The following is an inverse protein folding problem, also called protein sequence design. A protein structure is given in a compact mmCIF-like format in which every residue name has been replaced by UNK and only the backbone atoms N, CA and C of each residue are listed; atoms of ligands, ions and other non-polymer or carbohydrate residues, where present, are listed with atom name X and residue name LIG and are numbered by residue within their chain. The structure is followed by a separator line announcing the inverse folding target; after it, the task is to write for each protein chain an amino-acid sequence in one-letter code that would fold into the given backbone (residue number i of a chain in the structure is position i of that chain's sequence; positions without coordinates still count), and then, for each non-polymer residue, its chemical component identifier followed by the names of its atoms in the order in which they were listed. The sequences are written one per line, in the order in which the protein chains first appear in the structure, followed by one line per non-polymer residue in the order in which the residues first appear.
data_IF_179610707613
#
_entry.id   IF_179610707613
#
_cell.length_a   1.000
_cell.length_b   1.000
_cell.length_c   1.000
_cell.angle_alpha   90.00
_cell.angle_beta   90.00
_cell.angle_gamma   90.00
#
_symmetry.space_group_name_H-M   'P 1'
#
loop_
_entity.id
_entity.type
_entity.pdbx_description
1 polymer ?
#
# COMPACT_ATOMS: atom_id res chain seq x y z
N UNK A 1 -8.00 4.99 24.83
CA UNK A 1 -8.86 3.31 24.28
C UNK A 1 -8.57 3.18 22.52
N UNK A 2 -8.47 2.50 22.02
CA UNK A 2 -8.25 2.21 20.69
C UNK A 2 -9.59 2.19 20.13
N UNK A 3 -9.27 3.13 19.12
CA UNK A 3 -10.97 2.75 18.35
C UNK A 3 -11.16 1.49 17.54
N UNK A 4 -12.52 0.79 17.95
CA UNK A 4 -12.52 -0.01 17.89
C UNK A 4 -12.94 -1.02 15.99
N UNK A 5 -11.48 -1.55 15.68
CA UNK A 5 -11.90 -1.92 14.54
C UNK A 5 -12.90 -3.50 14.63
N UNK A 6 -14.20 -2.84 14.25
CA UNK A 6 -15.58 -3.87 14.26
C UNK A 6 -15.11 -5.01 13.06
N UNK A 7 -14.45 -6.27 13.11
CA UNK A 7 -14.37 -7.20 12.10
C UNK A 7 -14.00 -8.34 12.85
N UNK A 8 -14.96 -9.37 12.63
CA UNK A 8 -15.14 -10.97 13.44
C UNK A 8 -13.98 -11.99 12.28
N UNK A 9 -12.88 -12.23 13.07
CA UNK A 9 -11.95 -13.36 12.41
C UNK A 9 -12.69 -14.35 12.68
N UNK A 10 -13.24 -15.57 11.70
CA UNK A 10 -13.29 -16.38 12.13
C UNK A 10 -12.29 -17.42 12.08
N UNK A 11 -11.88 -18.29 12.84
CA UNK A 11 -10.81 -19.22 13.15
C UNK A 11 -11.18 -19.92 12.11
N UNK A 12 -10.39 -20.34 11.51
CA UNK A 12 -10.18 -21.54 10.39
C UNK A 12 -8.67 -22.25 10.82
N UNK A 13 -8.46 -23.75 10.96
CA UNK A 13 -7.70 -24.24 10.81
C UNK A 13 -7.27 -24.44 9.74
N UNK A 14 -6.06 -24.86 9.92
CA UNK A 14 -5.10 -25.34 8.34
C UNK A 14 -5.30 -25.82 6.93
N UNK A 15 -5.18 -24.91 6.28
CA UNK A 15 -5.77 -25.18 4.80
C UNK A 15 -4.49 -24.93 3.90
N UNK A 16 -4.11 -26.27 3.14
CA UNK A 16 -3.15 -26.74 2.52
C UNK A 16 -2.95 -26.17 1.35
N UNK A 17 -1.84 -25.57 0.62
CA UNK A 17 -1.52 -24.89 -0.89
C UNK A 17 -2.39 -23.81 -2.02
N UNK A 18 -3.33 -24.53 -2.12
CA UNK A 18 -4.22 -23.78 -3.17
C UNK A 18 -5.24 -22.82 -2.70
N UNK A 19 -5.74 -23.55 -1.18
CA UNK A 19 -6.46 -22.38 -0.53
C UNK A 19 -5.71 -20.80 -0.24
N UNK A 20 -4.53 -20.62 -0.07
CA UNK A 20 -3.94 -19.73 0.56
C UNK A 20 -3.85 -18.32 -0.60
N UNK A 21 -3.86 -18.92 -2.15
CA UNK A 21 -3.97 -17.94 -2.88
C UNK A 21 -5.25 -17.15 -2.97
N UNK A 22 -6.23 -18.16 -2.88
CA UNK A 22 -7.99 -17.73 -2.54
C UNK A 22 -8.54 -16.69 -1.33
N UNK A 23 -7.29 -17.04 -0.28
CA UNK A 23 -7.97 -16.43 1.00
C UNK A 23 -7.75 -14.90 1.13
N UNK A 24 -6.59 -14.46 0.56
CA UNK A 24 -5.98 -13.16 0.39
C UNK A 24 -6.28 -11.86 -0.70
N UNK A 25 -7.26 -12.01 -1.38
CA UNK A 25 -7.52 -11.81 -3.12
C UNK A 25 -7.22 -9.87 -2.45
N UNK A 26 -8.04 -9.31 -1.61
CA UNK A 26 -7.87 -8.27 -1.01
C UNK A 26 -7.73 -8.05 0.64
N UNK A 27 -6.71 -7.54 0.23
CA UNK A 27 -6.04 -6.76 1.65
C UNK A 27 -7.07 -5.68 1.96
N UNK A 28 -7.52 -5.08 2.96
CA UNK A 28 -7.87 -3.75 3.75
C UNK A 28 -6.95 -2.83 3.70
N UNK A 29 -6.57 -1.78 2.74
CA UNK A 29 -6.10 -1.01 3.28
C UNK A 29 -6.50 0.45 3.90
N UNK A 30 -5.74 0.83 5.05
CA UNK A 30 -6.24 2.06 5.85
C UNK A 30 -5.72 3.42 5.47
N UNK A 31 -6.16 4.31 4.72
CA UNK A 31 -5.34 5.26 4.57
C UNK A 31 -5.73 6.37 5.81
N UNK A 32 -5.01 7.04 6.21
CA UNK A 32 -4.80 7.87 7.08
C UNK A 32 -6.07 8.94 8.09
N UNK A 33 -7.20 8.41 7.23
CA UNK A 33 -8.62 9.33 8.33
C UNK A 33 -9.39 8.44 8.68
N UNK A 34 -9.85 7.62 7.14
CA UNK A 34 -11.23 6.66 7.30
C UNK A 34 -10.96 5.46 8.14
N UNK A 35 -11.97 5.10 8.94
CA UNK A 35 -11.60 3.60 9.28
C UNK A 35 -12.09 2.46 8.69
N UNK A 36 -12.47 2.87 6.77
CA UNK A 36 -12.92 1.84 6.41
C UNK A 36 -12.49 1.41 5.15
N UNK A 37 -10.91 1.77 4.40
CA UNK A 37 -10.29 1.93 3.45
C UNK A 37 -10.17 2.99 2.71
N UNK A 38 -9.92 3.17 1.60
CA UNK A 38 -9.35 4.63 0.46
C UNK A 38 -10.47 5.67 0.52
N UNK A 39 -10.29 6.38 0.23
CA UNK A 39 -11.54 7.67 0.38
C UNK A 39 -12.32 7.37 -1.18
N UNK A 40 -13.45 7.64 -1.18
CA UNK A 40 -14.15 8.06 -2.34
C UNK A 40 -13.62 8.42 -3.51
N UNK A 41 -13.22 9.44 -3.57
CA UNK A 41 -12.08 9.94 -4.44
C UNK A 41 -11.31 9.29 -5.34
N UNK A 42 -10.25 8.55 -3.88
CA UNK A 42 -9.21 7.74 -4.36
C UNK A 42 -9.78 6.56 -5.07
N UNK A 43 -11.08 5.86 -4.39
CA UNK A 43 -12.03 4.71 -5.53
C UNK A 43 -12.07 5.19 -6.73
N UNK A 44 -12.76 6.10 -6.77
CA UNK A 44 -13.11 6.98 -8.20
C UNK A 44 -12.10 6.80 -9.07
N UNK A 45 -10.98 7.53 -9.10
CA UNK A 45 -10.09 7.29 -9.84
C UNK A 45 -9.13 6.53 -10.11
N UNK A 46 -8.80 5.56 -9.40
CA UNK A 46 -7.62 4.60 -8.88
C UNK A 46 -8.36 2.79 -8.78
N UNK A 47 -9.81 2.89 -8.74
CA UNK A 47 -10.41 1.56 -8.47
C UNK A 47 -9.53 0.96 -9.82
N UNK A 48 -8.96 -0.45 -10.07
CA UNK A 48 -8.59 -1.35 -10.67
C UNK A 48 -7.33 -1.24 -11.24
N UNK A 49 -6.75 0.37 -11.17
CA UNK A 49 -5.57 1.03 -11.14
C UNK A 49 -4.34 -0.37 -11.09
N UNK A 50 -3.01 -0.57 -11.58
CA UNK A 50 -2.11 -1.60 -11.32
C UNK A 50 -1.01 -0.44 -10.77
N UNK A 51 -0.30 -0.68 -10.02
CA UNK A 51 0.68 0.21 -8.97
C UNK A 51 1.90 -0.64 -9.92
N UNK A 52 2.28 -0.22 -10.99
CA UNK A 52 3.27 -1.10 -11.06
C UNK A 52 5.23 -0.46 -11.04
N UNK A 53 5.86 -1.64 -11.26
CA UNK A 53 7.56 -0.91 -10.96
C UNK A 53 7.71 -0.64 -8.99
N UNK A 54 7.54 -1.40 -8.31
CA UNK A 54 7.23 -1.26 -6.90
C UNK A 54 8.17 -1.90 -6.35
N UNK A 55 8.38 -2.11 -5.04
CA UNK A 55 9.31 -2.81 -4.05
C UNK A 55 8.19 -3.04 -2.94
N UNK A 56 8.06 -4.04 -2.05
CA UNK A 56 6.82 -3.94 -1.02
C UNK A 56 7.92 -4.57 0.53
N UNK A 57 8.00 -3.88 1.08
CA UNK A 57 8.64 -4.33 2.08
C UNK A 57 8.00 -4.61 3.46
N UNK A 58 8.39 -5.48 4.26
CA UNK A 58 7.80 -5.84 5.58
C UNK A 58 8.27 -6.67 6.36
N UNK A 59 8.03 -6.29 7.61
CA UNK A 59 8.81 -6.67 8.87
C UNK A 59 8.17 -7.48 10.04
N UNK A 60 7.58 -8.46 10.56
CA UNK A 60 6.76 -9.02 11.14
C UNK A 60 7.21 -8.60 12.94
N UNK A 61 6.57 -8.49 13.28
CA UNK A 61 7.08 -8.23 14.78
C UNK A 61 8.24 -9.30 15.59
N UNK A 62 8.24 -10.68 14.79
CA UNK A 62 8.85 -11.60 15.40
C UNK A 62 10.08 -11.56 14.52
N UNK A 63 10.28 -10.60 13.61
CA UNK A 63 11.11 -10.07 12.99
C UNK A 63 11.27 -10.86 11.80
N UNK A 64 10.61 -11.51 10.97
CA UNK A 64 10.54 -12.16 9.71
C UNK A 64 10.45 -11.37 9.01
N UNK A 65 11.42 -10.83 7.59
CA UNK A 65 10.97 -9.97 6.69
C UNK A 65 10.86 -10.40 5.38
N UNK A 66 10.05 -9.60 4.47
CA UNK A 66 9.68 -9.79 3.28
C UNK A 66 10.26 -8.07 2.50
N UNK A 67 10.81 -8.90 1.00
CA UNK A 67 11.36 -7.90 0.27
C UNK A 67 11.11 -8.21 -1.23
N UNK A 68 10.62 -7.46 -1.94
CA UNK A 68 10.14 -7.91 -2.91
C UNK A 68 9.48 -6.84 -4.26
N UNK A 69 10.48 -6.55 -5.38
CA UNK A 69 10.37 -5.77 -6.58
C UNK A 69 8.56 -6.21 -7.40
N UNK A 70 7.75 -5.85 -8.20
CA UNK A 70 6.62 -6.24 -9.11
C UNK A 70 5.49 -5.15 -8.83
N UNK A 71 4.32 -5.98 -8.52
CA UNK A 71 3.19 -5.15 -9.09
C UNK A 71 2.18 -5.42 -8.16
N UNK A 72 1.05 -4.47 -7.46
CA UNK A 72 -0.04 -4.89 -6.89
C UNK A 72 -1.14 -4.00 -8.24
N UNK A 73 -2.45 -4.08 -7.45
CA UNK A 73 -3.81 -3.52 -7.87
C UNK A 73 -4.51 -2.66 -6.82
N UNK A 74 -5.08 -1.53 -6.94
CA UNK A 74 -5.79 -0.99 -6.03
C UNK A 74 -7.03 -1.60 -6.36
N UNK A 75 -7.66 -2.47 -5.39
CA UNK A 75 -9.42 -2.20 -5.78
C UNK A 75 -10.07 -1.14 -4.65
N UNK A 76 -11.48 -1.26 -4.91
CA UNK A 76 -12.36 -0.36 -4.07
C UNK A 76 -12.35 -0.56 -2.60
N UNK A 77 -12.03 -1.39 -1.66
CA UNK A 77 -11.68 -1.60 -0.97
C UNK A 77 -10.22 -2.07 -0.15
N UNK A 78 -9.06 -2.06 -1.26
CA UNK A 78 -7.69 -2.33 -0.82
C UNK A 78 -7.22 -2.66 -1.77
N UNK A 79 -5.68 -3.71 -1.66
CA UNK A 79 -5.30 -3.63 -2.72
C UNK A 79 -4.90 -5.22 -2.83
N UNK A 80 -4.67 -6.00 -4.11
CA UNK A 80 -4.23 -7.05 -4.16
C UNK A 80 -3.36 -7.29 -6.02
N UNK A 81 -3.14 -8.87 -5.78
CA UNK A 81 -2.31 -9.16 -7.02
C UNK A 81 -0.80 -9.89 -6.44
N UNK A 82 0.06 -9.91 -7.44
CA UNK A 82 1.02 -11.02 -6.92
C UNK A 82 2.05 -10.56 -5.99
N UNK A 83 2.28 -9.63 -5.84
CA UNK A 83 2.85 -8.87 -4.89
C UNK A 83 2.41 -8.91 -3.05
N UNK A 84 1.38 -8.54 -3.02
CA UNK A 84 0.27 -8.60 -2.17
C UNK A 84 0.08 -10.28 -1.90
N UNK A 85 0.10 -10.93 -2.78
CA UNK A 85 -0.16 -12.32 -2.49
C UNK A 85 1.34 -12.69 -2.19
N UNK A 86 2.50 -12.90 -2.33
CA UNK A 86 3.26 -13.41 -2.12
C UNK A 86 3.85 -12.56 -0.55
N UNK A 87 3.33 -11.80 -0.03
CA UNK A 87 3.65 -11.28 1.49
C UNK A 87 2.43 -11.92 2.37
N UNK A 88 1.32 -11.76 1.63
CA UNK A 88 -0.06 -12.51 2.33
C UNK A 88 0.32 -13.06 3.64
N UNK A 89 1.24 -14.39 3.68
CA UNK A 89 0.67 -15.26 5.09
C UNK A 89 2.23 -14.41 6.29
N UNK A 90 2.90 -13.42 6.06
CA UNK A 90 3.34 -12.73 6.93
C UNK A 90 1.87 -11.75 7.33
N UNK A 91 2.06 -11.31 6.31
CA UNK A 91 0.98 -9.78 7.16
C UNK A 91 -0.37 -10.28 7.74
N UNK A 92 -0.87 -11.88 7.43
CA UNK A 92 -2.17 -12.35 7.95
C UNK A 92 -1.72 -12.90 9.44
N UNK A 93 -0.96 -13.04 9.37
CA UNK A 93 0.12 -13.64 10.74
C UNK A 93 -0.42 -12.56 11.50
N UNK A 94 0.74 -11.25 11.11
CA UNK A 94 0.73 -10.13 11.88
C UNK A 94 -0.62 -9.38 12.58
N UNK A 95 -1.37 -9.39 11.33
CA UNK A 95 -3.12 -8.69 11.65
C UNK A 95 -3.85 -9.90 12.68
N UNK A 96 -3.25 -11.34 12.99
CA UNK A 96 -4.15 -11.71 13.57
C UNK A 96 -3.60 -11.49 14.96
N UNK A 97 -2.05 -11.58 14.97
CA UNK A 97 -1.54 -11.04 16.57
C UNK A 97 -1.95 -9.16 16.95
N UNK A 98 -1.69 -8.53 15.87
CA UNK A 98 -1.66 -6.97 16.22
C UNK A 98 -2.98 -6.25 15.43
N UNK A 99 -3.70 -6.80 15.55
CA UNK A 99 -4.41 -6.24 14.63
C UNK A 99 -4.70 -5.37 13.27
N UNK A 100 -3.44 -5.45 13.11
CA UNK A 100 -2.94 -4.55 11.77
C UNK A 100 -1.83 -5.40 11.00
N UNK A 101 -1.02 -4.73 9.88
CA UNK A 101 0.03 -5.32 9.54
C UNK A 101 0.66 -3.65 8.58
N UNK A 102 1.57 -2.97 8.62
CA UNK A 102 2.14 -1.96 8.05
C UNK A 102 3.03 -2.61 6.83
N UNK A 103 2.78 -2.37 6.16
CA UNK A 103 3.92 -2.58 4.55
C UNK A 103 4.68 -1.18 4.33
N UNK A 104 5.31 -1.16 3.97
CA UNK A 104 6.04 -0.15 3.38
C UNK A 104 5.96 -0.36 2.03
N UNK A 105 5.77 0.87 0.93
CA UNK A 105 6.05 0.97 -0.17
C UNK A 105 7.06 1.82 -0.79
N UNK A 106 8.37 1.11 -1.46
CA UNK A 106 8.52 2.10 -2.46
C UNK A 106 8.67 2.51 -3.56
N UNK A 107 7.84 3.37 -4.36
CA UNK A 107 7.60 3.89 -5.35
C UNK A 107 8.12 4.15 -6.34
N UNK A 108 9.56 3.96 -6.38
CA UNK A 108 10.60 4.15 -7.53
C UNK A 108 11.83 3.22 -6.81
N UNK A 109 11.52 2.11 -6.97
CA UNK A 109 12.82 1.28 -6.69
C UNK A 109 14.22 1.01 -7.42
N UNK A 110 13.67 1.91 -8.95
CA UNK A 110 15.06 1.96 -9.38
C UNK A 110 15.66 3.39 -9.30
N UNK A 111 15.55 4.05 -8.07
CA UNK A 111 16.12 5.59 -7.57
C UNK A 111 16.15 5.14 -6.74
N UNK A 112 17.97 5.91 -6.20
CA UNK A 112 18.36 6.11 -4.98
C UNK A 112 17.86 6.83 -4.11
N UNK A 113 17.38 7.00 -2.74
CA UNK A 113 17.12 7.49 -1.87
C UNK A 113 17.58 8.88 -1.64
N UNK A 114 18.78 9.36 -2.14
CA UNK A 114 19.80 10.72 -2.57
C UNK A 114 19.24 10.96 -4.18
N UNK A 115 18.93 10.44 -5.23
CA UNK A 115 18.08 11.25 -6.23
C UNK A 115 17.00 11.25 -5.76
N UNK A 116 15.92 10.59 -5.09
CA UNK A 116 14.37 11.23 -4.77
C UNK A 116 14.42 12.25 -4.12
N UNK A 117 15.40 12.37 -3.04
CA UNK A 117 15.34 13.48 -2.36
C UNK A 117 15.98 14.71 -3.13
N UNK A 118 16.94 14.83 -3.97
CA UNK A 118 17.56 15.88 -4.93
C UNK A 118 16.50 16.81 -5.93
N UNK A 119 15.89 15.51 -6.56
CA UNK A 119 14.52 16.14 -7.17
C UNK A 119 13.32 16.34 -6.92
N UNK A 120 13.03 15.89 -5.65
CA UNK A 120 11.80 16.55 -4.61
C UNK A 120 12.02 18.26 -3.98
N UNK A 121 13.61 18.00 -3.39
CA UNK A 121 13.99 19.27 -3.27
C UNK A 121 14.31 20.59 -4.66
N UNK A 122 14.44 20.22 -5.58
CA UNK A 122 14.66 20.80 -6.95
C UNK A 122 13.74 22.26 -7.17
N UNK A 123 14.25 23.43 -7.59
CA UNK A 123 12.83 24.11 -7.45
C UNK A 123 11.91 24.01 -8.27
N UNK A 124 10.42 23.97 -8.21
CA UNK A 124 9.33 23.66 -8.95
C UNK A 124 9.22 24.62 -10.30
N UNK A 125 8.86 26.10 -9.65
CA UNK A 125 9.20 27.04 -9.91
C UNK A 125 7.07 27.42 -9.74
N UNK A 126 6.66 27.38 -11.27
CA UNK A 126 5.13 28.01 -11.04
C UNK A 126 4.09 26.25 -11.23
N UNK A 127 5.31 25.56 -11.43
CA UNK A 127 4.25 23.63 -11.42
C UNK A 127 4.00 23.50 -10.29
N UNK A 128 3.23 22.87 -11.18
CA UNK A 128 2.31 21.76 -9.40
C UNK A 128 3.36 20.40 -9.20
N UNK A 129 3.06 20.32 -7.90
CA UNK A 129 3.97 19.21 -7.04
C UNK A 129 4.13 17.76 -8.33
N UNK A 130 2.60 17.73 -9.19
CA UNK A 130 2.77 16.54 -9.53
C UNK A 130 2.69 16.44 -10.73
N UNK A 131 2.96 17.40 -11.05
CA UNK A 131 3.69 18.23 -12.82
C UNK A 131 5.40 18.29 -12.24
N UNK A 132 5.54 18.60 -11.65
CA UNK A 132 6.90 18.45 -10.94
C UNK A 132 7.53 17.12 -11.08
N UNK A 133 7.10 16.42 -9.83
CA UNK A 133 7.18 14.78 -10.03
C UNK A 133 7.24 13.76 -11.35
N UNK A 134 6.11 14.33 -11.89
CA UNK A 134 6.13 13.35 -13.32
C UNK A 134 7.09 13.48 -14.03
N UNK A 135 7.49 15.01 -13.97
CA UNK A 135 8.72 15.39 -14.91
C UNK A 135 10.15 15.18 -14.55
N UNK A 136 10.44 15.05 -13.21
CA UNK A 136 11.64 14.71 -12.52
C UNK A 136 11.73 13.34 -12.30
N UNK A 137 10.49 12.46 -11.99
CA UNK A 137 11.09 11.30 -11.04
C UNK A 137 10.08 10.31 -12.18
N UNK A 138 9.30 10.64 -13.02
CA UNK A 138 8.54 9.76 -13.73
C UNK A 138 7.23 9.09 -13.14
N UNK A 139 7.08 10.21 -11.43
CA UNK A 139 6.23 9.70 -10.29
C UNK A 139 4.66 10.22 -10.99
N UNK A 140 4.01 9.54 -11.21
CA UNK A 140 2.57 9.96 -11.50
C UNK A 140 1.11 9.34 -11.38
N UNK A 141 0.20 9.48 -12.01
CA UNK A 141 -0.54 8.40 -11.98
C UNK A 141 -1.05 7.82 -11.06
N UNK A 142 -1.74 6.58 -10.79
CA UNK A 142 -1.55 6.13 -9.32
C UNK A 142 -1.12 6.26 -7.98
N UNK A 143 0.59 6.05 -8.57
CA UNK A 143 1.76 6.33 -7.41
C UNK A 143 1.15 7.86 -6.76
N UNK A 144 0.89 8.75 -7.63
CA UNK A 144 0.61 10.24 -6.93
C UNK A 144 0.08 10.15 -6.24
N UNK A 145 -1.65 9.66 -6.90
CA UNK A 145 -3.04 9.40 -6.10
C UNK A 145 -2.91 8.75 -4.85
N UNK A 146 -1.60 7.67 -4.67
CA UNK A 146 -1.45 6.99 -3.36
C UNK A 146 -0.63 7.88 -2.00
N UNK A 147 0.33 8.63 -2.63
CA UNK A 147 0.81 10.38 -1.93
C UNK A 147 -0.49 10.91 -1.35
N UNK A 148 -0.71 11.22 -2.57
CA UNK A 148 -2.21 12.12 -1.92
C UNK A 148 -2.87 11.52 -0.77
N UNK A 149 -3.65 10.37 -1.09
CA UNK A 149 -4.20 9.53 -0.13
C UNK A 149 -4.07 9.58 0.77
N UNK A 150 -2.12 9.16 1.12
CA UNK A 150 -1.35 8.31 2.42
C UNK A 150 -0.95 9.64 3.30
N UNK A 151 -0.76 10.60 2.71
CA UNK A 151 0.41 11.77 3.09
C UNK A 151 -0.65 13.48 3.57
N UNK A 152 -0.51 13.65 4.55
CA UNK A 152 -0.58 15.03 4.67
C UNK A 152 -0.70 15.83 4.22
N UNK A 153 -1.10 16.92 4.18
CA UNK A 153 -0.47 18.77 3.37
C UNK A 153 0.93 18.24 3.65
N UNK A 154 0.86 19.18 4.90
CA UNK A 154 2.60 19.01 5.93
C UNK A 154 3.60 17.97 4.98
N UNK A 155 3.47 16.79 4.98
CA UNK A 155 4.25 15.33 4.62
C UNK A 155 4.79 15.82 2.95
N UNK A 156 3.58 16.08 2.42
CA UNK A 156 3.60 16.38 0.93
C UNK A 156 3.91 17.77 0.38
N UNK A 157 4.19 18.81 1.57
CA UNK A 157 5.04 20.22 1.32
C UNK A 157 6.43 20.31 1.44
N UNK A 158 6.47 19.50 2.49
CA UNK A 158 7.93 19.13 3.14
C UNK A 158 9.13 18.62 2.02
N UNK A 159 9.91 18.40 0.62
CA UNK A 159 10.87 17.81 0.43
C UNK A 159 11.37 16.61 0.41
N UNK A 160 11.86 16.23 1.90
CA UNK A 160 12.61 15.35 2.48
C UNK A 160 11.55 14.38 3.06
N UNK A 161 10.89 15.17 3.79
CA UNK A 161 9.91 13.96 4.09
C UNK A 161 8.62 13.30 3.03
N UNK A 162 8.31 14.11 2.01
CA UNK A 162 8.16 13.84 0.63
C UNK A 162 8.77 12.38 -0.09
N UNK A 163 10.42 13.00 0.22
CA UNK A 163 11.38 12.09 -0.65
C UNK A 163 10.92 10.77 0.24
N UNK A 164 11.38 10.55 1.76
CA UNK A 164 11.29 9.71 2.35
C UNK A 164 10.33 8.95 2.09
N UNK A 165 8.65 9.47 2.15
CA UNK A 165 7.31 8.88 1.53
C UNK A 165 7.26 8.11 0.39
N UNK A 166 8.19 8.60 -0.71
CA UNK A 166 8.18 8.11 -1.92
C UNK A 166 9.06 6.52 -2.04
N UNK A 167 9.94 6.71 -1.53
CA UNK A 167 10.90 5.49 -0.74
C UNK A 167 10.45 4.24 0.43
N UNK A 168 9.74 5.11 1.35
CA UNK A 168 9.21 4.02 2.49
C UNK A 168 7.09 4.39 2.48
N UNK A 169 6.61 4.51 1.69
CA UNK A 169 5.09 5.05 1.71
C UNK A 169 4.54 3.95 2.61
N UNK A 170 4.02 4.42 4.08
CA UNK A 170 3.30 3.11 4.67
C UNK A 170 2.24 2.95 4.26
N UNK A 171 1.89 1.43 4.51
CA UNK A 171 0.32 1.17 4.10
C UNK A 171 -0.16 0.09 5.03
N UNK A 172 -0.97 0.79 6.41
CA UNK A 172 -1.69 -0.15 6.93
C UNK A 172 -2.42 -1.11 6.93
N UNK A 173 -2.29 -2.01 6.65
CA UNK A 173 -3.88 -3.22 6.07
C UNK A 173 -4.21 -4.18 7.80
N UNK A 174 -5.34 -3.76 7.74
CA UNK A 174 -6.22 -4.10 8.95
C UNK A 174 -6.89 -5.55 8.89
N UNK A 175 -7.58 -6.00 7.92
CA UNK A 175 -8.40 -7.39 7.67
C UNK A 175 -7.85 -8.17 6.32
N UNK A 176 -8.15 -8.96 6.28
CA UNK A 176 -8.51 -9.95 4.26
C UNK A 176 -9.83 -10.50 4.41
N UNK A 177 -10.08 -9.70 3.27
CA UNK A 177 -11.36 -10.26 3.09
C UNK A 177 -11.83 -11.79 3.45
N UNK A 178 -13.47 -11.91 3.24
CA UNK A 178 -13.54 -12.89 3.86
C UNK A 178 -14.13 -13.63 2.19
N UNK A 179 -13.77 -15.38 2.26
CA UNK A 179 -13.31 -16.07 1.48
C UNK A 179 -14.36 -16.25 0.13
N UNK A 180 -15.76 -15.82 0.99
CA UNK A 180 -17.28 -15.85 0.25
C UNK A 180 -16.80 -14.65 -0.80
N UNK A 181 -15.76 -14.23 -0.90
CA UNK A 181 -15.99 -13.09 -2.06
C UNK A 181 -14.76 -13.06 -2.60
N UNK A 182 -13.71 -14.59 -2.82
CA UNK A 182 -12.97 -14.33 -3.77
C UNK A 182 -13.89 -15.43 -4.13
N UNK A 183 -14.30 -14.68 -5.79
CA UNK A 183 -14.87 -15.53 -6.73
C UNK A 183 -14.13 -16.01 -7.43
N UNK A 184 -13.87 -17.38 -7.43
CA UNK A 184 -13.06 -18.17 -8.42
C UNK A 184 -13.62 -17.73 -9.88
N UNK A 185 -12.82 -16.78 -10.33
CA UNK A 185 -13.17 -17.10 -12.41
C UNK A 185 -12.19 -18.29 -12.32
N UNK A 186 -13.12 -19.08 -13.05
CA UNK A 186 -12.48 -20.10 -13.83
C UNK A 186 -12.59 -19.71 -15.30
#
# INVERSE_FOLDING_TARGET
APANCGFDVVGGQGLRGESRREFLKDLIGQGGAAPSGWTPHFVERHAGAAVKSVALHFTDALGASFSRRGEFVVTASGVEGSLVYAVSALVRDEIARNHSATVHLDLLPDHSAERVLTETAHPRGARSLSSHLKSRLGLGGVKMGLLHELLSKEQMADPALLAAAIKQLPLVLCAARPVAEAISTA
#
